data_IF_817689120367
#
_entry.id   IF_817689120367
#
_cell.length_a   1.000
_cell.length_b   1.000
_cell.length_c   1.000
_cell.angle_alpha   90.00
_cell.angle_beta   90.00
_cell.angle_gamma   90.00
#
_symmetry.space_group_name_H-M   'P 1'
#
loop_
_entity.id
_entity.type
_entity.pdbx_description
1 polymer ?
#
# COMPACT_ATOMS: atom_id res chain seq x y z
N UNK A 1 8.70 -4.08 -0.91
CA UNK A 1 9.87 -3.32 -0.35
C UNK A 1 10.88 -2.72 -0.88
N UNK A 2 10.93 -1.26 -0.88
CA UNK A 2 11.91 -0.55 -0.91
C UNK A 2 12.89 -0.69 0.34
N UNK A 3 14.03 -1.43 0.38
CA UNK A 3 14.52 -1.38 1.73
C UNK A 3 15.68 -0.22 1.48
N UNK A 4 16.06 1.02 0.57
CA UNK A 4 16.77 2.07 0.92
C UNK A 4 15.73 3.35 1.24
N UNK A 5 14.51 3.20 1.05
CA UNK A 5 13.51 4.13 1.27
C UNK A 5 13.97 4.64 2.62
N UNK A 6 13.47 6.20 2.93
CA UNK A 6 13.63 6.70 3.96
C UNK A 6 13.07 6.18 5.49
N UNK A 7 11.94 5.78 4.98
CA UNK A 7 11.10 5.35 6.20
C UNK A 7 11.98 4.12 7.21
N UNK A 8 12.61 3.38 6.41
CA UNK A 8 13.45 2.20 6.78
C UNK A 8 14.44 2.59 7.83
N UNK A 9 14.80 3.72 7.98
CA UNK A 9 16.17 3.63 8.64
C UNK A 9 15.95 3.65 10.12
N UNK A 10 15.29 3.38 10.70
CA UNK A 10 14.72 2.91 12.13
C UNK A 10 13.59 1.63 11.96
N UNK A 11 13.85 1.20 10.77
CA UNK A 11 12.66 -0.48 10.78
C UNK A 11 13.51 -0.89 9.70
N UNK A 12 14.82 -1.65 9.93
CA UNK A 12 15.36 -1.98 9.04
C UNK A 12 15.01 -3.48 8.27
N UNK A 13 14.78 -3.11 6.83
CA UNK A 13 14.03 -4.36 6.14
C UNK A 13 15.02 -5.05 4.96
N UNK A 14 14.23 -5.76 4.67
CA UNK A 14 15.05 -6.39 3.01
C UNK A 14 14.12 -6.47 2.35
N UNK A 15 14.22 -7.26 1.33
CA UNK A 15 13.26 -6.71 0.07
C UNK A 15 12.27 -6.83 0.39
N UNK A 16 11.57 -8.11 1.29
CA UNK A 16 10.34 -8.94 1.18
C UNK A 16 10.32 -8.42 2.50
N UNK A 17 8.70 -8.94 2.63
CA UNK A 17 7.93 -9.06 4.27
C UNK A 17 8.50 -10.25 5.07
N UNK A 18 9.33 -10.36 5.89
CA UNK A 18 9.40 -11.43 6.85
C UNK A 18 8.89 -11.62 8.36
N UNK A 19 9.26 -11.60 9.29
CA UNK A 19 8.35 -12.16 10.53
C UNK A 19 8.07 -10.65 10.94
N UNK A 20 9.59 -9.87 11.11
CA UNK A 20 8.80 -8.44 11.35
C UNK A 20 7.75 -7.66 11.00
N UNK A 21 7.22 -7.87 9.67
CA UNK A 21 6.27 -7.45 9.09
C UNK A 21 4.61 -8.24 9.40
N UNK A 22 4.55 -9.32 10.10
CA UNK A 22 3.39 -9.98 10.41
C UNK A 22 2.50 -9.41 10.46
N UNK A 23 3.07 -8.85 11.69
CA UNK A 23 1.64 -7.76 12.13
C UNK A 23 1.22 -6.81 11.64
N UNK A 24 2.18 -5.91 11.05
CA UNK A 24 1.85 -4.86 10.26
C UNK A 24 0.95 -5.24 9.04
N UNK A 25 1.28 -6.69 8.45
CA UNK A 25 0.34 -7.01 7.27
C UNK A 25 -1.20 -7.54 7.46
N UNK A 26 -0.86 -8.31 8.44
CA UNK A 26 -1.73 -9.05 9.13
C UNK A 26 -3.20 -8.19 9.62
N UNK A 27 -2.88 -7.05 10.23
CA UNK A 27 -3.30 -5.87 10.19
C UNK A 27 -3.90 -4.78 9.35
N UNK A 28 -3.27 -4.64 8.33
CA UNK A 28 -3.70 -4.08 6.83
C UNK A 28 -5.07 -4.31 6.35
N UNK A 29 -5.35 -3.40 5.09
CA UNK A 29 -6.33 -3.63 3.99
C UNK A 29 -5.51 -2.72 3.21
N UNK A 30 -5.12 -3.23 1.90
CA UNK A 30 -4.34 -3.17 0.96
C UNK A 30 -5.11 -2.20 0.16
N UNK A 31 -4.71 -0.83 -0.56
CA UNK A 31 -5.87 0.08 -1.20
C UNK A 31 -5.08 -0.36 -2.61
N UNK A 32 -6.27 -0.51 -3.61
CA UNK A 32 -6.02 -0.32 -5.22
C UNK A 32 -5.45 0.40 -5.32
N UNK A 33 -4.41 0.36 -6.52
CA UNK A 33 -3.64 1.84 -6.79
C UNK A 33 -3.31 1.59 -8.52
N UNK A 34 -4.82 0.73 -8.97
CA UNK A 34 -5.04 0.54 -9.91
C UNK A 34 -5.20 2.14 -11.22
N UNK A 35 -5.25 3.31 -10.47
CA UNK A 35 -5.96 4.17 -11.10
C UNK A 35 -4.54 5.54 -11.37
N UNK A 36 -3.25 4.87 -10.71
CA UNK A 36 -2.40 5.17 -10.90
C UNK A 36 -1.17 4.84 -12.24
N UNK A 37 -0.61 5.68 -12.52
CA UNK A 37 0.41 5.12 -13.79
C UNK A 37 1.62 4.09 -13.26
N UNK A 38 1.30 3.26 -13.98
CA UNK A 38 2.19 2.05 -14.13
C UNK A 38 3.80 2.24 -13.13
N UNK A 39 4.34 3.77 -13.73
CA UNK A 39 5.48 3.71 -13.21
C UNK A 39 5.57 4.13 -11.88
N UNK A 40 4.53 4.16 -10.49
CA UNK A 40 4.00 4.73 -9.88
C UNK A 40 4.57 3.56 -8.68
N UNK A 41 5.82 3.94 -8.12
CA UNK A 41 6.02 2.63 -6.74
C UNK A 41 5.88 2.99 -4.98
N UNK A 42 4.80 2.22 -5.10
CA UNK A 42 4.52 2.22 -3.61
C UNK A 42 5.95 2.12 -2.56
N UNK A 43 5.79 2.78 -1.42
CA UNK A 43 6.79 2.71 -0.17
C UNK A 43 6.50 0.80 0.41
N UNK A 44 5.55 0.62 0.37
CA UNK A 44 5.07 -1.07 0.70
C UNK A 44 3.62 -1.53 0.10
N UNK A 45 4.52 -2.33 -1.56
CA UNK A 45 3.78 -2.90 -2.13
C UNK A 45 3.43 -4.15 -1.75
N UNK A 46 2.07 -4.76 -2.10
CA UNK A 46 1.75 -6.22 -2.03
C UNK A 46 1.13 -6.45 -3.33
N UNK A 47 1.71 -8.00 -3.53
CA UNK A 47 1.18 -8.74 -4.64
C UNK A 47 -0.45 -9.38 -4.44
N UNK A 48 -1.33 -8.54 -5.26
CA UNK A 48 -2.62 -9.52 -5.20
C UNK A 48 -2.95 -10.86 -5.49
N UNK A 49 -3.93 -10.98 -5.71
CA UNK A 49 -4.09 -13.08 -6.45
C UNK A 49 -4.50 -12.64 -7.50
N UNK A 50 -4.39 -13.97 -8.68
CA UNK A 50 -3.99 -13.99 -10.23
C UNK A 50 -5.17 -13.43 -10.68
N UNK A 51 -6.39 -13.85 -9.96
CA UNK A 51 -7.81 -13.60 -10.57
C UNK A 51 -8.57 -12.16 -10.15
N UNK A 52 -7.88 -11.50 -9.61
CA UNK A 52 -8.15 -9.87 -9.41
C UNK A 52 -7.12 -8.74 -10.04
N UNK A 53 -5.48 -9.31 -9.41
CA UNK A 53 -4.22 -8.94 -10.17
C UNK A 53 -4.19 -7.37 -9.93
N UNK A 54 -4.26 -6.79 -8.93
CA UNK A 54 -4.55 -5.33 -8.31
C UNK A 54 -3.19 -4.99 -8.51
N UNK A 55 -2.84 -3.69 -8.78
CA UNK A 55 -1.91 -3.16 -7.87
C UNK A 55 -2.26 -2.14 -6.51
N UNK A 56 -1.57 -2.97 -5.50
CA UNK A 56 -2.10 -2.95 -4.21
C UNK A 56 -1.07 -2.57 -3.13
N UNK A 57 -1.18 -1.12 -2.28
CA UNK A 57 -0.14 -0.34 -1.68
C UNK A 57 -0.80 -0.56 0.08
N UNK A 58 0.44 -0.80 0.83
CA UNK A 58 -0.02 -0.68 1.89
C UNK A 58 0.43 0.81 2.79
N UNK A 59 1.63 1.30 2.49
CA UNK A 59 2.43 2.37 2.67
C UNK A 59 2.60 3.21 1.28
N UNK A 60 1.82 4.40 0.99
CA UNK A 60 2.66 4.86 -0.24
C UNK A 60 2.18 6.62 0.19
N UNK A 61 2.77 7.49 -0.74
CA UNK A 61 3.13 8.91 -0.22
C UNK A 61 2.96 9.46 -1.95
N UNK A 62 2.48 11.06 -1.50
CA UNK A 62 2.28 11.92 -2.79
C UNK A 62 2.66 12.94 -2.48
N UNK A 63 3.02 14.05 -3.16
CA UNK A 63 2.86 15.22 -3.48
C UNK A 63 1.67 15.92 -3.72
N UNK A 64 1.07 16.81 -2.61
CA UNK A 64 -0.17 17.58 -2.82
C UNK A 64 -0.09 18.93 -2.59
N UNK A 65 0.33 19.69 -3.79
CA UNK A 65 0.17 21.20 -3.76
C UNK A 65 1.80 21.45 -3.01
N UNK A 66 1.46 22.41 -1.89
CA UNK A 66 2.65 22.47 -1.13
C UNK A 66 2.89 21.47 0.18
N UNK A 67 2.03 20.71 -0.12
CA UNK A 67 1.87 19.57 0.91
C UNK A 67 2.96 18.52 0.52
N UNK A 68 2.33 17.55 1.89
CA UNK A 68 3.10 16.05 1.80
C UNK A 68 2.13 15.30 2.17
N UNK A 69 1.48 13.84 1.25
CA UNK A 69 0.63 13.13 1.89
C UNK A 69 1.15 11.88 2.03
N UNK A 70 0.94 10.73 3.42
CA UNK A 70 1.28 9.83 3.24
C UNK A 70 0.29 8.81 3.98
N UNK A 71 -0.45 7.91 3.20
CA UNK A 71 -1.33 7.37 3.50
C UNK A 71 -0.51 5.75 3.99
N UNK A 72 -0.88 5.34 5.15
CA UNK A 72 -0.77 4.22 5.86
C UNK A 72 -1.94 3.07 6.25
N UNK A 73 -2.39 2.28 5.55
CA UNK A 73 -3.40 1.67 5.34
C UNK A 73 -3.20 0.00 6.62
N UNK A 74 -2.65 0.28 7.30
CA UNK A 74 -2.43 -0.93 8.42
C UNK A 74 -2.92 -0.31 9.42
N UNK A 75 -3.81 -0.60 10.61
CA UNK A 75 -4.31 -0.60 11.47
C UNK A 75 -2.96 -0.63 12.51
N UNK A 76 -2.27 0.54 12.63
CA UNK A 76 -0.87 0.84 13.85
C UNK A 76 -1.36 1.15 15.13
N UNK A 77 -2.37 1.32 15.63
CA UNK A 77 -3.01 1.44 16.97
C UNK A 77 -3.47 -0.07 17.63
N UNK A 78 -3.65 -0.83 16.43
CA UNK A 78 -4.36 -2.37 16.79
C UNK A 78 -3.46 -3.31 17.97
N UNK A 79 -1.48 -2.58 17.22
CA UNK A 79 -0.36 -3.65 17.61
C UNK A 79 0.56 -2.94 17.99
N UNK A 80 0.18 -2.07 19.05
CA UNK A 80 1.11 -1.11 19.61
C UNK A 80 2.23 -2.16 20.98
N UNK A 81 1.03 -3.26 21.44
CA UNK A 81 1.83 -3.91 22.46
C UNK A 81 2.54 -4.77 22.19
N UNK A 82 2.59 -5.08 20.77
CA UNK A 82 3.95 -5.93 20.19
C UNK A 82 5.28 -5.02 19.93
N UNK A 83 6.41 -5.65 20.19
CA UNK A 83 7.84 -4.84 19.53
C UNK A 83 8.08 -4.28 18.47
N UNK A 84 7.44 -4.73 17.45
CA UNK A 84 7.43 -4.84 16.02
C UNK A 84 6.37 -3.60 15.59
N UNK A 85 5.27 -3.77 16.12
CA UNK A 85 4.43 -2.81 15.93
C UNK A 85 4.61 -1.23 16.06
N UNK A 86 5.34 -1.19 17.73
CA UNK A 86 5.65 0.24 17.72
C UNK A 86 7.03 0.94 17.36
N UNK A 87 7.87 -0.21 16.37
CA UNK A 87 8.92 0.23 16.16
C UNK A 87 8.45 0.71 14.78
N UNK A 88 7.81 -0.02 13.69
CA UNK A 88 7.09 0.38 12.78
C UNK A 88 6.28 1.86 12.80
N UNK A 89 5.62 1.91 13.78
CA UNK A 89 4.99 3.02 14.56
C UNK A 89 5.60 4.51 14.47
N UNK A 90 7.07 4.19 15.57
CA UNK A 90 7.80 4.98 15.49
C UNK A 90 8.73 5.16 14.09
N UNK A 91 9.42 4.69 13.43
CA UNK A 91 9.84 4.55 12.25
C UNK A 91 8.68 5.33 11.17
N UNK A 92 7.72 5.05 11.42
CA UNK A 92 6.40 5.85 10.26
C UNK A 92 6.27 7.15 10.94
N UNK A 93 6.52 7.62 12.16
CA UNK A 93 6.27 8.81 12.62
C UNK A 93 7.58 9.99 12.05
N UNK A 94 8.58 9.34 12.84
CA UNK A 94 9.65 9.60 12.49
C UNK A 94 10.00 10.24 11.58
N UNK A 95 9.31 9.12 10.29
CA UNK A 95 9.83 9.38 8.83
C UNK A 95 9.17 11.07 8.37
N UNK A 96 7.67 10.77 8.76
CA UNK A 96 6.49 11.82 8.42
C UNK A 96 6.91 12.88 8.63
N UNK A 97 7.61 13.50 9.96
CA UNK A 97 7.94 14.38 10.38
C UNK A 97 9.36 15.02 10.37
N UNK A 98 10.28 13.96 9.26
CA UNK A 98 11.22 14.43 8.86
C UNK A 98 11.73 15.42 7.43
N UNK A 99 12.53 15.88 7.14
CA UNK A 99 13.02 16.24 5.53
C UNK A 99 13.22 15.18 4.99
N UNK A 100 13.55 14.03 5.33
CA UNK A 100 13.53 13.11 4.36
C UNK A 100 12.14 12.64 3.48
N UNK A 101 11.15 12.92 4.22
CA UNK A 101 9.74 12.58 3.68
C UNK A 101 9.45 13.51 2.63
N UNK A 102 9.97 13.19 1.07
CA UNK A 102 10.11 13.89 -0.21
C UNK A 102 9.62 13.04 -0.89
N UNK A 103 8.06 13.29 -0.99
CA UNK A 103 7.07 12.22 -2.46
C UNK A 103 8.15 13.41 -3.28
N UNK A 104 8.05 12.65 -4.54
CA UNK A 104 8.41 13.32 -5.66
C UNK A 104 7.10 13.16 -6.45
N UNK A 105 6.27 12.05 -6.63
CA UNK A 105 4.97 12.27 -7.33
C UNK A 105 3.76 12.72 -6.63
N UNK A 106 3.81 13.93 -7.90
CA UNK A 106 2.41 14.96 -7.44
C UNK A 106 1.25 14.50 -8.22
N UNK A 107 0.28 14.40 -6.92
CA UNK A 107 -0.87 14.42 -7.29
C UNK A 107 -2.32 15.64 -7.10
N UNK A 108 -3.24 15.94 -7.57
CA UNK A 108 -4.37 16.58 -7.67
C UNK A 108 -5.70 16.59 -6.24
N UNK A 109 -5.86 17.30 -5.58
CA UNK A 109 -6.99 16.90 -4.56
C UNK A 109 -8.13 16.38 -5.03
N UNK A 110 -8.40 16.60 -6.55
CA UNK A 110 -9.57 15.70 -7.35
C UNK A 110 -8.44 14.24 -7.57
N UNK A 111 -7.89 13.74 -7.94
CA UNK A 111 -7.10 13.22 -8.28
C UNK A 111 -7.47 12.19 -7.09
N UNK A 112 -6.59 12.55 -5.73
CA UNK A 112 -6.97 11.77 -4.53
C UNK A 112 -8.10 11.56 -4.42
N UNK A 113 -9.59 12.50 -4.28
CA UNK A 113 -10.71 12.27 -4.31
C UNK A 113 -11.15 11.08 -5.11
N UNK A 114 -10.51 11.20 -6.19
CA UNK A 114 -11.97 10.06 -6.96
C UNK A 114 -11.06 8.65 -6.69
N UNK A 115 -9.52 8.96 -6.01
CA UNK A 115 -9.09 7.79 -6.03
C UNK A 115 -9.35 6.60 -4.72
N UNK A 116 -9.92 7.09 -3.46
CA UNK A 116 -10.63 6.88 -2.70
C UNK A 116 -12.01 6.70 -3.05
N UNK A 117 -12.98 7.27 -4.08
CA UNK A 117 -14.13 6.68 -4.07
C UNK A 117 -14.53 5.88 -5.30
N UNK A 118 -13.35 4.88 -5.98
CA UNK A 118 -13.09 4.33 -6.69
C UNK A 118 -14.58 3.29 -6.60
N UNK A 119 -15.69 3.04 -7.02
CA UNK A 119 -16.74 2.18 -6.88
C UNK A 119 -15.95 0.71 -7.02
N UNK A 120 -16.62 0.17 -6.29
CA UNK A 120 -16.43 -1.21 -6.41
C UNK A 120 -16.77 -1.87 -7.95
N UNK A 121 -15.54 -2.30 -8.54
CA UNK A 121 -15.57 -2.69 -9.66
C UNK A 121 -16.98 -3.58 -9.59
N UNK A 122 -18.00 -3.59 -10.55
CA UNK A 122 -18.93 -4.72 -10.05
C UNK A 122 -18.45 -6.08 -10.50
N UNK A 123 -18.32 -7.06 -9.30
CA UNK A 123 -18.02 -8.36 -10.25
C UNK A 123 -18.15 -8.46 -11.23
N UNK A 124 -17.63 -8.62 -12.49
CA UNK A 124 -17.93 -9.49 -13.49
C UNK A 124 -17.91 -10.91 -13.19
N UNK A 125 -18.68 -11.62 -12.80
CA UNK A 125 -19.41 -11.99 -13.06
C UNK A 125 -19.07 -12.94 -14.60
N UNK A 126 -17.71 -13.30 -14.08
CA UNK A 126 -16.91 -14.17 -15.29
C UNK A 126 -18.18 -15.45 -14.98
N UNK A 127 -19.03 -15.60 -15.99
CA UNK A 127 -19.75 -16.71 -15.98
C UNK A 127 -18.80 -17.65 -16.15
N UNK A 128 -18.03 -18.62 -15.26
CA UNK A 128 -18.09 -19.63 -15.70
C UNK A 128 -18.40 -20.70 -16.66
N UNK A 129 -18.39 -20.60 -18.19
CA UNK A 129 -18.54 -21.47 -18.85
C UNK A 129 -18.64 -22.55 -18.41
N UNK A 130 -19.80 -23.43 -18.11
CA UNK A 130 -19.57 -24.43 -17.80
C UNK A 130 -18.98 -25.28 -18.59
N UNK A 131 -18.12 -26.09 -17.22
CA UNK A 131 -16.81 -26.85 -18.36
C UNK A 131 -17.08 -27.82 -19.27
N UNK A 132 -18.77 -28.30 -19.22
CA UNK A 132 -19.22 -29.12 -19.92
C UNK A 132 -19.18 -28.43 -21.92
N UNK A 133 -18.91 -26.94 -22.28
CA UNK A 133 -18.45 -26.58 -23.13
C UNK A 133 -17.60 -26.51 -23.76
N UNK A 134 -16.43 -27.66 -23.17
CA UNK A 134 -15.28 -28.03 -23.82
C UNK A 134 -15.49 -29.21 -23.86
N UNK A 135 -16.42 -30.16 -24.62
CA UNK A 135 -16.37 -31.36 -25.28
C UNK A 135 -15.14 -31.02 -26.29
N UNK A 136 -14.05 -32.17 -25.84
CA UNK A 136 -13.16 -32.55 -26.73
C UNK A 136 -13.49 -33.61 -27.41
#
# INVERSE_FOLDING_TARGET
VNPGHALFKHFPTDTHTNWQWWEVIRNSRAIILDALPAGYLPVIQVIDNVERNHKLGLVFEFRVGKGKLVVCSSNVSDYQDKPEGRAFYQALMDYVVSDACNPQWQVTPDEIKNFFQTKKKEKQIIEVRNITDYDI
#
